data_IF_013039925461
#
_entry.id   IF_013039925461
#
_cell.length_a   1.000
_cell.length_b   1.000
_cell.length_c   1.000
_cell.angle_alpha   90.00
_cell.angle_beta   90.00
_cell.angle_gamma   90.00
#
_symmetry.space_group_name_H-M   'P 1'
#
loop_
_entity.id
_entity.type
_entity.pdbx_description
1 polymer ?
#
# COMPACT_ATOMS: atom_id res chain seq x y z
N UNK A 1 -3.04 -24.95 -1.73
CA UNK A 1 -3.66 -24.60 0.25
C UNK A 1 -3.69 -23.44 0.80
N UNK A 2 -4.47 -22.60 0.28
CA UNK A 2 -4.02 -21.52 0.79
C UNK A 2 -4.51 -21.50 2.53
N UNK A 3 -3.73 -21.02 3.51
CA UNK A 3 -3.18 -21.05 4.96
C UNK A 3 -4.46 -20.37 5.42
N UNK A 4 -4.65 -19.19 4.91
CA UNK A 4 -5.61 -17.52 5.55
C UNK A 4 -6.59 -17.96 4.84
N UNK A 5 -7.89 -18.72 5.19
CA UNK A 5 -9.05 -18.33 4.11
C UNK A 5 -9.83 -17.29 4.82
N UNK A 6 -10.04 -16.06 4.01
CA UNK A 6 -11.22 -15.46 4.45
C UNK A 6 -12.58 -15.82 3.33
N UNK A 7 -13.24 -16.79 3.95
CA UNK A 7 -14.38 -17.83 3.39
C UNK A 7 -15.35 -16.59 2.65
N UNK A 8 -15.72 -15.09 3.15
CA UNK A 8 -16.70 -14.75 2.54
C UNK A 8 -16.35 -13.94 1.39
N UNK A 9 -15.19 -13.71 0.92
CA UNK A 9 -14.28 -13.19 -0.28
C UNK A 9 -14.44 -14.35 -1.00
N UNK A 10 -14.12 -15.43 -0.81
CA UNK A 10 -13.97 -16.70 -1.61
C UNK A 10 -15.11 -17.12 -2.36
N UNK A 11 -16.42 -16.93 -1.46
CA UNK A 11 -17.52 -16.90 -1.90
C UNK A 11 -18.01 -16.34 -2.89
N UNK A 12 -17.65 -15.20 -2.67
CA UNK A 12 -17.73 -13.88 -3.65
C UNK A 12 -17.07 -14.06 -5.31
N UNK A 13 -15.79 -14.61 -5.17
CA UNK A 13 -15.16 -14.57 -5.70
C UNK A 13 -15.27 -15.95 -7.36
N UNK A 14 -16.11 -16.87 -6.34
CA UNK A 14 -16.68 -18.12 -7.12
C UNK A 14 -17.49 -18.07 -8.27
N UNK A 15 -18.08 -16.74 -7.99
CA UNK A 15 -19.34 -16.33 -8.95
C UNK A 15 -20.32 -17.32 -9.38
N UNK A 16 -20.36 -18.45 -8.93
CA UNK A 16 -22.06 -19.47 -8.61
C UNK A 16 -23.17 -18.55 -7.83
N UNK A 17 -24.40 -18.91 -8.66
CA UNK A 17 -25.33 -18.73 -8.08
C UNK A 17 -25.75 -18.92 -6.77
N UNK A 18 -25.35 -18.32 -5.59
CA UNK A 18 -25.79 -18.10 -4.50
C UNK A 18 -27.30 -18.47 -3.51
N UNK A 19 -27.83 -19.41 -2.77
CA UNK A 19 -29.36 -19.28 -2.73
C UNK A 19 -28.96 -19.26 -1.22
N UNK A 20 -29.56 -18.63 -0.63
CA UNK A 20 -29.99 -17.93 0.78
C UNK A 20 -30.62 -19.16 1.29
N UNK A 21 -29.90 -20.20 2.43
CA UNK A 21 -31.28 -21.48 3.47
C UNK A 21 -31.50 -20.31 4.98
N UNK A 22 -32.69 -20.01 4.73
CA UNK A 22 -33.49 -19.97 6.02
C UNK A 22 -33.04 -20.86 7.14
N UNK A 23 -32.88 -20.90 8.47
CA UNK A 23 -32.62 -21.08 9.17
C UNK A 23 -32.71 -21.12 10.96
N UNK A 24 -33.76 -21.94 11.00
CA UNK A 24 -33.74 -21.24 12.59
C UNK A 24 -32.89 -21.31 13.97
N UNK A 25 -31.62 -20.49 14.33
CA UNK A 25 -30.76 -20.68 14.97
C UNK A 25 -31.47 -20.45 16.48
N UNK A 26 -30.91 -21.12 17.28
CA UNK A 26 -31.26 -21.96 18.41
C UNK A 26 -30.56 -20.88 19.57
N UNK A 27 -30.71 -20.66 20.09
CA UNK A 27 -30.67 -19.34 21.25
C UNK A 27 -29.18 -19.96 21.75
N UNK A 28 -27.90 -19.17 21.85
CA UNK A 28 -26.47 -19.67 22.57
C UNK A 28 -26.97 -19.68 24.15
N UNK A 29 -27.19 -21.11 24.22
CA UNK A 29 -27.12 -21.79 25.89
C UNK A 29 -25.72 -20.95 26.67
N UNK A 30 -24.91 -20.64 26.17
CA UNK A 30 -23.31 -19.83 27.22
C UNK A 30 -22.63 -19.28 26.10
N UNK A 31 -22.37 -18.40 26.92
CA UNK A 31 -21.21 -17.26 26.40
C UNK A 31 -21.30 -15.91 25.30
N UNK A 32 -20.54 -15.12 26.11
CA UNK A 32 -20.05 -13.47 25.82
C UNK A 32 -19.86 -13.93 24.01
N UNK A 33 -20.07 -13.05 23.21
CA UNK A 33 -19.68 -12.91 21.68
C UNK A 33 -18.07 -12.82 22.02
N UNK A 34 -17.22 -13.53 21.36
CA UNK A 34 -16.07 -13.64 20.95
C UNK A 34 -15.47 -12.25 20.02
N UNK A 35 -16.26 -12.05 19.46
CA UNK A 35 -15.67 -11.29 18.66
C UNK A 35 -16.00 -9.86 18.75
N UNK A 36 -14.29 -9.21 19.01
CA UNK A 36 -14.00 -8.14 19.02
C UNK A 36 -13.94 -7.06 17.92
N UNK A 37 -14.27 -5.43 18.64
CA UNK A 37 -13.67 -4.61 17.16
C UNK A 37 -12.46 -4.87 16.75
N UNK A 38 -11.60 -5.12 17.80
CA UNK A 38 -10.45 -5.66 17.39
C UNK A 38 -10.03 -6.60 16.42
N UNK A 39 -11.02 -7.76 16.63
CA UNK A 39 -10.92 -8.73 15.93
C UNK A 39 -11.65 -8.60 14.31
N UNK A 40 -12.80 -8.02 14.22
CA UNK A 40 -13.05 -7.20 13.19
C UNK A 40 -12.67 -5.83 11.99
N UNK A 41 -11.28 -5.43 13.06
CA UNK A 41 -10.63 -4.48 12.25
C UNK A 41 -9.25 -5.27 11.65
N UNK A 42 -8.84 -6.39 11.89
CA UNK A 42 -7.88 -7.17 11.57
C UNK A 42 -8.73 -7.72 10.53
N UNK A 43 -9.56 -8.27 10.90
CA UNK A 43 -10.70 -9.66 9.71
C UNK A 43 -10.13 -8.36 8.02
N UNK A 44 -10.67 -7.19 8.21
CA UNK A 44 -10.64 -6.78 7.06
C UNK A 44 -9.55 -5.91 6.65
N UNK A 45 -8.22 -5.87 7.61
CA UNK A 45 -7.01 -5.49 6.87
C UNK A 45 -6.59 -6.69 6.25
N UNK A 46 -6.61 -7.99 6.39
CA UNK A 46 -6.44 -8.86 6.22
C UNK A 46 -6.70 -9.41 4.66
N UNK A 47 -8.58 -8.94 4.84
CA UNK A 47 -9.32 -8.64 3.50
C UNK A 47 -8.28 -8.08 2.30
N UNK A 48 -8.09 -6.97 2.91
CA UNK A 48 -7.68 -6.13 1.75
C UNK A 48 -6.44 -6.58 1.49
N UNK A 49 -5.63 -6.95 2.39
CA UNK A 49 -4.11 -7.14 2.06
C UNK A 49 -4.38 -8.50 1.02
N UNK A 50 -5.33 -9.88 0.81
CA UNK A 50 -5.65 -11.19 0.80
C UNK A 50 -5.80 -11.07 -0.48
N UNK A 51 -6.78 -10.09 -1.17
CA UNK A 51 -7.58 -9.73 -2.20
C UNK A 51 -7.01 -8.57 -3.50
N UNK A 52 -5.99 -7.84 -2.49
CA UNK A 52 -5.87 -5.90 -3.31
C UNK A 52 -4.35 -5.91 -3.23
N UNK A 53 -3.53 -5.78 -4.56
CA UNK A 53 -2.56 -5.11 -4.61
C UNK A 53 -2.64 -3.74 -4.41
N UNK A 54 -3.19 -2.75 -4.05
CA UNK A 54 -3.78 -1.65 -3.77
C UNK A 54 -2.28 -0.89 -2.47
N UNK A 55 -2.09 -1.38 -1.57
CA UNK A 55 -1.65 -1.07 -0.62
C UNK A 55 0.04 -1.28 -1.21
N UNK A 56 0.41 -2.16 -1.57
CA UNK A 56 1.87 -2.43 -2.59
C UNK A 56 1.98 -1.10 -3.72
N UNK A 57 1.07 -1.19 -4.19
CA UNK A 57 1.09 0.38 -5.27
C UNK A 57 0.87 1.55 -4.46
N UNK A 58 0.07 1.55 -3.82
CA UNK A 58 0.15 2.87 -2.61
C UNK A 58 1.87 3.63 -2.24
N UNK A 59 2.66 2.63 -1.70
CA UNK A 59 3.87 2.73 -1.08
C UNK A 59 4.68 2.88 -2.30
N UNK A 60 4.82 2.29 -3.71
CA UNK A 60 5.14 2.61 -5.26
C UNK A 60 4.75 3.93 -5.80
N UNK A 61 4.09 4.25 -5.20
CA UNK A 61 3.49 5.83 -5.96
C UNK A 61 3.95 6.71 -4.95
N UNK A 62 3.69 6.43 -3.69
CA UNK A 62 3.93 7.41 -2.84
C UNK A 62 5.72 7.71 -2.66
N UNK A 63 6.23 6.82 -3.46
CA UNK A 63 7.93 6.59 -3.45
C UNK A 63 8.08 7.58 -4.44
N UNK A 64 7.88 7.71 -5.58
CA UNK A 64 7.75 8.23 -7.17
C UNK A 64 7.10 9.80 -6.55
N UNK A 65 6.21 10.13 -5.79
CA UNK A 65 6.00 11.52 -5.58
C UNK A 65 7.01 11.87 -4.51
N UNK A 66 7.42 11.10 -3.20
CA UNK A 66 8.63 11.92 -2.63
C UNK A 66 9.42 12.25 -3.87
N UNK A 67 10.56 11.30 -4.40
CA UNK A 67 11.12 11.02 -5.06
C UNK A 67 11.45 12.36 -6.09
N UNK A 68 10.32 12.71 -6.44
CA UNK A 68 10.10 13.73 -7.29
C UNK A 68 9.66 15.52 -6.71
N UNK A 69 9.09 15.13 -5.78
CA UNK A 69 9.29 16.36 -4.69
C UNK A 69 10.61 16.57 -4.22
N UNK A 70 11.04 15.58 -3.81
CA UNK A 70 13.00 15.85 -3.44
C UNK A 70 13.79 16.10 -4.47
N UNK A 71 13.66 15.92 -5.72
CA UNK A 71 14.23 16.04 -6.93
C UNK A 71 14.22 17.99 -7.09
N UNK A 72 12.80 18.66 -6.78
CA UNK A 72 12.49 19.75 -7.19
C UNK A 72 13.14 20.44 -5.94
N UNK A 73 12.88 20.22 -5.16
CA UNK A 73 13.56 20.87 -3.76
C UNK A 73 14.86 20.80 -3.88
N UNK A 74 16.06 19.86 -4.77
CA UNK A 74 16.94 20.20 -5.18
C UNK A 74 17.56 20.85 -5.45
N UNK A 75 16.61 21.02 -6.99
CA UNK A 75 16.82 22.02 -7.75
C UNK A 75 16.58 23.33 -7.31
N UNK A 76 15.94 23.86 -6.57
CA UNK A 76 15.32 25.02 -5.85
C UNK A 76 16.84 25.44 -5.58
N UNK A 77 16.93 24.42 -4.28
CA UNK A 77 18.58 25.12 -3.51
C UNK A 77 19.62 25.19 -4.38
N UNK A 78 19.54 24.73 -5.49
CA UNK A 78 20.76 24.85 -6.36
C UNK A 78 20.63 26.04 -7.25
N UNK A 79 19.22 26.21 -7.66
CA UNK A 79 19.17 28.01 -8.12
C UNK A 79 19.16 28.94 -7.02
N UNK A 80 18.60 29.29 -5.96
CA UNK A 80 18.78 29.38 -4.72
C UNK A 80 20.46 29.77 -4.42
N UNK A 81 21.27 29.07 -4.36
CA UNK A 81 22.65 28.94 -3.96
C UNK A 81 23.04 29.76 -4.96
N UNK A 82 22.75 29.15 -6.32
CA UNK A 82 23.59 30.24 -7.80
C UNK A 82 22.85 31.62 -7.87
N UNK A 83 21.56 32.08 -7.71
CA UNK A 83 21.64 33.49 -7.93
C UNK A 83 22.26 34.43 -6.50
N UNK A 84 22.25 33.57 -5.06
CA UNK A 84 23.27 34.41 -4.32
C UNK A 84 24.80 34.91 -4.68
N UNK A 85 25.14 33.16 -5.14
CA UNK A 85 26.69 33.51 -5.61
C UNK A 85 26.93 34.48 -7.04
N UNK A 86 25.96 34.92 -7.82
CA UNK A 86 26.09 35.86 -9.05
C UNK A 86 25.59 37.25 -8.59
N UNK A 87 25.22 37.44 -7.22
CA UNK A 87 25.35 38.71 -6.69
C UNK A 87 23.72 39.40 -6.33
N UNK A 88 22.73 38.40 -6.88
CA UNK A 88 21.32 38.71 -6.61
C UNK A 88 21.02 38.65 -5.30
N UNK A 89 19.95 39.53 -5.01
CA UNK A 89 19.60 40.35 -3.26
C UNK A 89 18.44 39.28 -3.08
N UNK A 90 18.97 38.27 -2.63
CA UNK A 90 17.45 36.84 -2.71
C UNK A 90 16.55 37.32 -0.97
N UNK A 91 15.67 37.77 -0.56
CA UNK A 91 15.20 37.31 1.43
C UNK A 91 15.96 36.66 1.71
N UNK A 92 16.60 36.52 2.86
CA UNK A 92 17.26 36.02 3.48
C UNK A 92 15.95 35.26 4.37
N UNK A 93 14.83 34.77 4.50
CA UNK A 93 13.96 34.10 4.38
C UNK A 93 14.04 32.84 3.86
N UNK A 94 15.06 33.12 2.56
CA UNK A 94 14.56 32.31 1.13
C UNK A 94 15.72 31.34 1.91
N UNK A 95 17.03 31.87 2.19
CA UNK A 95 18.35 31.48 2.78
C UNK A 95 18.38 30.39 4.11
N UNK A 96 18.00 29.13 3.51
CA UNK A 96 18.52 28.61 4.81
C UNK A 96 19.96 28.36 5.32
N UNK A 97 19.99 28.07 6.84
CA UNK A 97 21.82 28.17 7.10
C UNK A 97 22.77 26.86 6.60
N UNK A 98 23.76 27.54 6.37
CA UNK A 98 24.52 26.67 5.33
C UNK A 98 24.12 25.59 5.25
N UNK A 99 24.53 24.83 7.10
CA UNK A 99 24.40 23.16 7.70
C UNK A 99 23.38 22.87 7.64
N UNK A 100 22.51 23.33 7.87
CA UNK A 100 20.99 22.88 8.27
C UNK A 100 20.38 22.52 6.57
N UNK A 101 21.03 23.60 5.49
CA UNK A 101 20.51 23.55 4.11
C UNK A 101 20.91 22.16 3.61
N UNK A 102 22.43 21.67 3.82
CA UNK A 102 22.95 20.34 3.47
C UNK A 102 22.31 19.01 4.23
N UNK A 103 21.89 19.01 5.49
CA UNK A 103 21.59 17.73 6.01
C UNK A 103 20.33 17.90 5.78
N UNK A 104 19.44 18.69 5.87
CA UNK A 104 17.75 18.64 5.06
C UNK A 104 18.14 17.87 3.83
N UNK A 105 18.80 18.73 2.53
CA UNK A 105 19.25 17.87 1.71
C UNK A 105 18.75 16.59 1.60
N UNK A 106 19.60 15.94 2.03
CA UNK A 106 20.64 14.34 2.40
C UNK A 106 19.18 14.08 3.03
N UNK A 107 18.68 14.19 4.01
CA UNK A 107 17.60 13.37 4.97
C UNK A 107 16.53 13.45 3.97
N UNK A 108 16.08 14.22 3.03
CA UNK A 108 14.73 14.07 2.43
C UNK A 108 15.11 13.15 1.21
N UNK A 109 16.29 13.53 0.73
CA UNK A 109 16.83 12.63 -0.59
C UNK A 109 16.95 11.44 -0.53
N UNK A 110 17.30 10.57 0.76
CA UNK A 110 17.79 9.52 1.44
C UNK A 110 16.62 8.71 1.71
N UNK A 111 15.67 9.82 2.42
CA UNK A 111 14.37 8.94 2.70
C UNK A 111 13.44 8.74 1.68
N UNK A 112 13.12 9.86 0.77
CA UNK A 112 12.37 9.08 -0.59
C UNK A 112 13.55 8.59 -1.33
N UNK A 113 14.59 7.83 -1.54
CA UNK A 113 15.24 6.97 -2.01
C UNK A 113 14.56 5.57 -1.42
N UNK A 114 14.62 5.49 -0.21
CA UNK A 114 14.29 4.23 0.39
C UNK A 114 12.70 4.35 -0.19
N UNK A 115 12.10 5.02 0.49
CA UNK A 115 10.41 4.57 0.22
C UNK A 115 10.22 4.41 -1.74
N UNK A 116 11.18 4.71 -2.07
CA UNK A 116 11.28 4.48 -3.85
C UNK A 116 11.46 3.17 -3.76
N UNK A 117 12.58 2.21 -2.87
CA UNK A 117 12.92 0.90 -3.16
C UNK A 117 12.00 0.45 -2.43
N UNK A 118 11.53 0.38 -1.42
CA UNK A 118 10.31 -0.12 -0.74
C UNK A 118 9.06 -0.45 -1.79
N UNK A 119 8.99 0.43 -2.38
CA UNK A 119 7.64 0.53 -3.06
C UNK A 119 7.55 -0.39 -4.07
N UNK A 120 9.18 -0.28 -5.06
CA UNK A 120 9.51 -1.38 -5.94
C UNK A 120 9.55 -2.87 -5.25
N UNK A 121 10.31 -3.30 -4.14
CA UNK A 121 10.22 -4.08 -3.38
C UNK A 121 8.93 -5.09 -3.41
N UNK A 122 7.85 -3.88 -2.85
CA UNK A 122 6.35 -4.24 -2.51
C UNK A 122 5.99 -4.85 -4.07
N UNK A 123 5.84 -4.38 -4.31
CA UNK A 123 5.48 -4.67 -6.51
C UNK A 123 6.24 -5.96 -6.39
N UNK A 124 7.23 -6.15 -7.03
CA UNK A 124 8.12 -7.68 -6.58
C UNK A 124 7.32 -8.81 -6.17
N UNK A 125 6.78 -8.10 -4.52
CA UNK A 125 6.22 -9.00 -3.62
C UNK A 125 4.89 -9.50 -4.08
N UNK A 126 4.13 -8.38 -4.35
CA UNK A 126 2.70 -8.15 -4.59
C UNK A 126 2.46 -9.18 -6.30
N UNK A 127 3.62 -9.20 -6.81
CA UNK A 127 3.89 -10.27 -8.27
C UNK A 127 4.06 -11.64 -7.75
N UNK A 128 5.13 -12.06 -6.91
CA UNK A 128 5.23 -13.35 -6.52
C UNK A 128 3.85 -13.88 -5.85
N UNK A 129 3.13 -13.26 -4.99
CA UNK A 129 1.97 -13.30 -4.04
C UNK A 129 1.51 -13.81 -4.72
N UNK A 130 0.57 -13.13 -6.13
CA UNK A 130 -0.07 -13.15 -7.06
C UNK A 130 -0.11 -14.76 -7.46
N UNK A 131 1.06 -15.10 -8.22
CA UNK A 131 1.84 -16.16 -8.73
C UNK A 131 1.57 -17.25 -8.37
N UNK A 132 1.62 -17.35 -6.33
CA UNK A 132 1.73 -18.30 -5.66
C UNK A 132 0.51 -19.14 -5.37
N UNK A 133 -0.49 -18.12 -5.12
CA UNK A 133 -2.12 -18.01 -4.77
C UNK A 133 -2.70 -18.96 -5.91
N UNK A 134 -1.79 -18.75 -7.10
CA UNK A 134 -2.78 -20.21 -8.54
C UNK A 134 -4.01 -19.94 -8.15
N UNK A 135 -4.93 -19.16 -8.37
CA UNK A 135 -5.86 -18.94 -8.39
C UNK A 135 -6.70 -19.19 -10.20
N UNK A 136 -7.27 -19.79 -10.52
CA UNK A 136 -7.48 -20.01 -11.83
C UNK A 136 -8.30 -19.08 -12.24
N UNK A 137 -8.48 -18.79 -13.68
CA UNK A 137 -8.96 -17.67 -13.95
C UNK A 137 -10.03 -17.65 -14.03
N UNK A 138 -10.62 -19.76 -14.32
CA UNK A 138 -11.83 -19.73 -15.09
C UNK A 138 -12.38 -20.78 -13.79
N UNK A 139 -13.45 -21.27 -13.62
CA UNK A 139 -14.15 -22.54 -13.49
C UNK A 139 -14.94 -23.50 -14.55
N UNK A 140 -14.77 -24.34 -14.61
CA UNK A 140 -15.42 -24.78 -15.80
C UNK A 140 -16.98 -25.60 -15.19
N UNK A 141 -18.01 -25.22 -15.19
CA UNK A 141 -19.20 -25.73 -15.35
C UNK A 141 -19.78 -26.45 -15.12
N UNK A 142 -19.62 -27.43 -16.31
CA UNK A 142 -20.01 -28.12 -17.12
C UNK A 142 -19.10 -28.90 -18.77
N UNK A 143 -18.97 -30.04 -19.12
CA UNK A 143 -18.02 -30.53 -20.15
C UNK A 143 -19.42 -30.53 -20.74
N UNK A 144 -19.27 -29.89 -22.33
CA UNK A 144 -20.27 -29.66 -23.17
C UNK A 144 -19.69 -31.26 -24.07
N UNK A 145 -19.90 -32.49 -24.12
CA UNK A 145 -19.27 -33.42 -24.80
C UNK A 145 -20.86 -33.52 -26.30
#
# INVERSE_FOLDING_TARGET
KENNLFIRGLRTWLGFNQIGVEYNRLERNKGKPKFSFYDSFILGLDGIISFTKVPLRAVLILGIILSGLSFFYFLFILITKMLVIFGFDIPTWLIMPKGLTIMNLIMVTFFSLIVLILGIIGEYIGKIYGEVKSRPRYIVKEFIE
#
